data_IF_091569364661
#
_entry.id   IF_091569364661
#
_cell.length_a   1.000
_cell.length_b   1.000
_cell.length_c   1.000
_cell.angle_alpha   90.00
_cell.angle_beta   90.00
_cell.angle_gamma   90.00
#
_symmetry.space_group_name_H-M   'P 1'
#
loop_
_entity.id
_entity.type
_entity.pdbx_description
1 polymer ?
#
# COMPACT_ATOMS: atom_id res chain seq x y z
N UNK A 1 -24.48 23.20 35.71
CA UNK A 1 -23.64 21.63 36.60
C UNK A 1 -23.45 20.73 35.02
N UNK A 2 -22.77 20.82 34.09
CA UNK A 2 -22.92 19.63 33.14
C UNK A 2 -22.00 18.30 33.36
N UNK A 3 -22.63 17.37 33.68
CA UNK A 3 -21.99 15.91 34.47
C UNK A 3 -21.71 15.53 33.07
N UNK A 4 -20.27 15.72 32.74
CA UNK A 4 -19.38 14.77 31.31
C UNK A 4 -19.09 13.21 31.95
N UNK A 5 -20.52 12.12 31.75
CA UNK A 5 -20.22 10.97 31.64
C UNK A 5 -18.93 10.77 31.37
N UNK A 6 -18.20 10.42 32.12
CA UNK A 6 -16.39 9.80 32.26
C UNK A 6 -16.31 8.50 31.23
N UNK A 7 -16.20 7.73 29.87
CA UNK A 7 -15.55 7.09 29.37
C UNK A 7 -16.11 5.34 29.58
N UNK A 8 -17.41 5.41 28.49
CA UNK A 8 -17.96 4.35 28.48
C UNK A 8 -17.06 3.79 26.75
N UNK A 9 -16.33 3.03 26.50
CA UNK A 9 -16.25 2.01 26.10
C UNK A 9 -17.09 1.74 25.01
N UNK A 10 -17.63 2.26 24.17
CA UNK A 10 -18.80 1.31 23.43
C UNK A 10 -17.95 0.61 22.15
N UNK A 11 -18.25 -0.41 22.29
CA UNK A 11 -18.27 -1.59 21.33
C UNK A 11 -19.28 -1.41 20.38
N UNK A 12 -19.22 -1.39 19.49
CA UNK A 12 -20.08 -1.58 18.39
C UNK A 12 -19.58 -3.20 17.72
N UNK A 13 -20.80 -3.59 17.88
CA UNK A 13 -20.15 -4.83 17.53
C UNK A 13 -22.04 -5.55 16.46
N UNK A 14 -21.37 -5.54 14.96
CA UNK A 14 -22.26 -5.56 13.93
C UNK A 14 -22.90 -6.72 14.17
N UNK A 15 -24.31 -7.33 14.30
CA UNK A 15 -25.15 -8.16 14.72
C UNK A 15 -25.17 -9.08 13.36
N UNK A 16 -25.20 -8.13 11.89
CA UNK A 16 -25.33 -9.03 10.83
C UNK A 16 -24.16 -9.39 9.88
N UNK A 17 -22.61 -9.28 10.97
CA UNK A 17 -21.71 -9.29 10.54
C UNK A 17 -21.02 -8.97 9.24
N UNK A 18 -21.66 -8.08 8.59
CA UNK A 18 -20.79 -7.21 7.51
C UNK A 18 -20.14 -6.16 7.89
N UNK A 19 -19.26 -6.03 7.30
CA UNK A 19 -18.19 -4.92 7.63
C UNK A 19 -18.56 -3.89 6.85
N UNK A 20 -19.14 -2.74 6.87
CA UNK A 20 -20.06 -1.67 5.90
C UNK A 20 -18.28 -0.79 5.28
N UNK A 21 -17.01 -1.26 5.28
CA UNK A 21 -15.72 -1.01 4.58
C UNK A 21 -15.56 -1.92 3.46
N UNK A 22 -16.38 -1.45 2.53
CA UNK A 22 -15.45 -2.09 0.82
C UNK A 22 -14.03 -1.84 0.37
N UNK A 23 -13.41 -2.76 0.47
CA UNK A 23 -11.58 -2.56 0.30
C UNK A 23 -11.99 -3.57 -0.99
N UNK A 24 -11.25 -2.81 -1.98
CA UNK A 24 -11.40 -3.11 -3.54
C UNK A 24 -9.58 -3.09 -3.76
N UNK A 25 -9.36 -4.23 -4.03
CA UNK A 25 -7.91 -4.52 -4.19
C UNK A 25 -7.78 -5.59 -4.83
N UNK A 26 -6.63 -6.17 -5.72
CA UNK A 26 -6.79 -7.49 -6.67
C UNK A 26 -5.31 -8.04 -6.06
N UNK A 27 -5.22 -9.43 -5.49
CA UNK A 27 -4.48 -10.12 -4.74
C UNK A 27 -3.87 -11.27 -6.08
N UNK A 28 -3.02 -10.93 -6.24
CA UNK A 28 -2.67 -12.24 -7.21
C UNK A 28 -2.16 -13.00 -6.37
N UNK A 29 -2.61 -14.67 -6.71
CA UNK A 29 -2.56 -15.60 -5.57
C UNK A 29 -1.96 -16.67 -7.27
N UNK A 30 -0.58 -16.99 -7.10
CA UNK A 30 0.18 -17.76 -7.82
C UNK A 30 0.10 -19.20 -7.11
N UNK A 31 -0.58 -20.42 -7.66
CA UNK A 31 -0.27 -21.44 -6.54
C UNK A 31 0.15 -22.73 -7.09
N UNK A 32 1.75 -22.84 -6.61
CA UNK A 32 2.45 -23.92 -7.36
C UNK A 32 2.72 -25.19 -6.57
N UNK A 33 1.92 -26.39 -7.20
CA UNK A 33 1.62 -27.48 -6.14
C UNK A 33 3.03 -28.38 -6.29
N UNK A 34 2.78 -28.62 -4.89
CA UNK A 34 3.86 -29.75 -4.49
C UNK A 34 4.50 -30.66 -5.29
N UNK A 35 5.69 -30.39 -5.83
CA UNK A 35 6.12 -31.40 -6.96
C UNK A 35 7.07 -32.45 -5.95
N UNK A 36 6.56 -33.48 -5.41
CA UNK A 36 7.59 -34.27 -4.75
C UNK A 36 8.61 -35.01 -6.02
N UNK A 37 9.85 -34.92 -5.58
CA UNK A 37 10.74 -35.60 -6.10
C UNK A 37 12.06 -35.75 -4.92
N UNK A 38 12.30 -36.99 -4.85
CA UNK A 38 13.23 -36.90 -4.21
C UNK A 38 14.69 -36.71 -4.65
N UNK A 39 14.86 -35.78 -4.34
CA UNK A 39 16.70 -34.61 -5.03
C UNK A 39 17.20 -34.36 -3.68
N UNK A 40 18.69 -34.87 -3.10
CA UNK A 40 19.54 -34.71 -2.28
C UNK A 40 19.09 -33.00 -1.99
N UNK A 41 18.46 -32.62 -0.78
CA UNK A 41 18.36 -30.83 -0.39
C UNK A 41 19.68 -30.00 -0.27
N UNK A 42 19.64 -29.48 -1.63
CA UNK A 42 20.87 -28.53 -1.13
C UNK A 42 20.31 -27.46 -0.52
N UNK A 43 20.33 -27.58 0.97
CA UNK A 43 20.15 -26.81 1.93
C UNK A 43 21.26 -25.47 2.20
N UNK A 44 21.06 -24.32 1.96
CA UNK A 44 22.02 -23.29 1.79
C UNK A 44 22.53 -22.86 3.29
N UNK A 45 23.32 -23.39 3.65
CA UNK A 45 24.15 -23.70 5.10
C UNK A 45 24.49 -22.21 5.42
N UNK A 46 25.44 -21.47 4.55
CA UNK A 46 25.96 -20.35 4.59
C UNK A 46 25.34 -18.79 4.16
N UNK A 47 23.95 -19.44 3.86
CA UNK A 47 22.82 -17.79 3.54
C UNK A 47 23.00 -16.95 4.89
N UNK A 48 22.82 -15.97 5.47
CA UNK A 48 22.32 -15.20 6.09
C UNK A 48 21.93 -13.68 6.10
N UNK A 49 21.19 -13.45 7.15
CA UNK A 49 20.63 -12.09 6.69
C UNK A 49 20.35 -11.31 7.99
N UNK A 50 21.03 -10.06 7.67
CA UNK A 50 20.92 -9.10 8.62
C UNK A 50 20.24 -7.93 8.72
N UNK A 51 19.92 -7.10 9.53
CA UNK A 51 19.27 -5.75 9.66
C UNK A 51 20.25 -4.32 8.77
N UNK A 52 19.74 -4.27 8.23
CA UNK A 52 20.32 -2.97 7.73
C UNK A 52 19.88 -1.47 7.47
N UNK A 53 20.62 -0.67 7.02
CA UNK A 53 19.86 0.54 6.95
C UNK A 53 19.14 1.03 5.74
N UNK A 54 17.99 1.02 5.91
CA UNK A 54 16.50 1.03 5.02
C UNK A 54 15.90 -0.18 4.67
N UNK A 55 16.52 -1.63 5.80
CA UNK A 55 15.87 -2.76 5.27
C UNK A 55 16.32 -3.96 6.00
N UNK A 56 16.29 -4.71 5.37
CA UNK A 56 17.27 -5.81 5.62
C UNK A 56 18.64 -6.70 4.21
N UNK A 57 19.39 -6.92 4.45
CA UNK A 57 20.53 -7.36 3.79
C UNK A 57 20.43 -9.06 3.71
N UNK A 58 20.48 -9.43 2.84
CA UNK A 58 20.60 -11.14 2.83
C UNK A 58 21.85 -11.15 1.54
N UNK A 59 22.81 -12.01 2.54
CA UNK A 59 24.10 -12.31 2.14
C UNK A 59 24.11 -14.29 1.89
N UNK A 60 24.47 -14.02 0.44
CA UNK A 60 24.07 -15.75 -0.06
C UNK A 60 25.71 -16.20 -0.27
N UNK A 61 26.21 -17.28 -0.03
CA UNK A 61 27.48 -18.01 -0.67
C UNK A 61 27.42 -18.36 -1.85
N UNK A 62 26.14 -19.00 -2.72
CA UNK A 62 25.53 -20.01 -3.33
C UNK A 62 24.36 -18.66 -3.88
N UNK A 63 24.82 -18.95 -5.06
CA UNK A 63 23.36 -18.43 -6.35
C UNK A 63 21.96 -18.94 -6.05
N UNK A 64 21.24 -18.11 -5.73
CA UNK A 64 19.49 -18.40 -5.78
C UNK A 64 18.87 -18.11 -6.52
N UNK A 65 17.83 -18.93 -7.13
CA UNK A 65 16.81 -18.83 -8.29
C UNK A 65 15.79 -17.94 -8.02
N UNK A 66 15.19 -18.05 -6.13
CA UNK A 66 13.99 -16.97 -5.48
C UNK A 66 14.33 -16.93 -4.47
N UNK A 67 14.02 -15.45 -4.17
CA UNK A 67 13.60 -14.57 -2.83
C UNK A 67 12.47 -14.10 -2.34
N UNK A 68 11.75 -14.13 -1.20
CA UNK A 68 10.89 -13.62 -0.70
C UNK A 68 11.04 -12.95 0.56
N UNK A 69 10.99 -11.97 1.24
CA UNK A 69 10.99 -11.15 2.65
C UNK A 69 9.55 -10.84 2.71
N UNK A 70 8.94 -10.97 3.75
CA UNK A 70 7.82 -10.61 4.67
C UNK A 70 8.23 -9.92 5.83
N UNK A 71 7.43 -8.85 6.36
CA UNK A 71 7.09 -7.97 7.08
C UNK A 71 5.52 -7.49 7.20
N UNK A 72 4.81 -8.66 7.87
CA UNK A 72 3.48 -8.26 8.17
C UNK A 72 2.71 -6.92 7.76
N UNK A 73 2.28 -6.02 6.97
CA UNK A 73 1.23 -7.14 5.86
C UNK A 73 2.45 -6.81 4.44
N UNK A 74 3.61 -6.68 4.69
CA UNK A 74 4.19 -6.13 3.35
C UNK A 74 5.10 -7.52 2.62
N UNK A 75 5.03 -7.93 1.94
CA UNK A 75 6.43 -8.67 0.90
C UNK A 75 6.46 -8.45 -0.10
N UNK A 76 7.94 -8.67 -0.02
CA UNK A 76 9.26 -8.65 -1.64
C UNK A 76 9.53 -9.11 -2.13
N UNK A 77 9.14 -9.88 -3.42
CA UNK A 77 9.46 -10.95 -4.15
C UNK A 77 10.67 -10.49 -5.29
N UNK A 78 11.68 -11.34 -5.13
CA UNK A 78 12.97 -11.09 -5.93
C UNK A 78 12.74 -12.53 -6.90
N UNK A 79 13.27 -12.13 -7.82
CA UNK A 79 13.90 -13.46 -9.43
C UNK A 79 15.40 -13.13 -9.41
N UNK A 80 15.82 -14.47 -9.18
CA UNK A 80 17.67 -14.07 -9.68
C UNK A 80 18.22 -12.78 -9.02
N UNK A 81 18.30 -13.24 -7.73
CA UNK A 81 18.68 -12.25 -6.62
C UNK A 81 20.27 -12.01 -6.72
N UNK A 82 20.80 -11.13 -6.64
CA UNK A 82 22.53 -11.02 -5.85
C UNK A 82 22.83 -11.91 -5.28
N UNK A 83 24.05 -12.34 -4.59
CA UNK A 83 24.77 -12.83 -3.59
C UNK A 83 24.42 -12.16 -2.34
N UNK A 84 24.64 -10.50 -2.75
CA UNK A 84 24.18 -9.71 -1.76
C UNK A 84 24.05 -8.62 -1.94
N UNK A 85 22.20 -8.81 -1.32
CA UNK A 85 21.34 -7.76 -1.99
C UNK A 85 20.43 -7.46 -0.86
N UNK A 86 20.36 -5.99 -0.49
CA UNK A 86 19.91 -5.06 0.38
C UNK A 86 18.27 -5.18 -0.02
N UNK A 87 16.93 -5.29 0.35
CA UNK A 87 15.75 -5.13 0.73
C UNK A 87 15.04 -3.73 1.62
N UNK A 88 14.74 -3.11 0.66
CA UNK A 88 14.05 -1.84 1.50
C UNK A 88 12.74 -2.24 1.54
N UNK A 89 11.87 -2.08 2.72
CA UNK A 89 10.73 -1.73 3.27
C UNK A 89 10.04 -0.68 3.45
N UNK A 90 8.24 -0.50 2.91
CA UNK A 90 8.29 1.12 3.35
C UNK A 90 8.12 1.43 4.57
N UNK A 91 8.46 2.31 4.78
CA UNK A 91 8.38 3.44 6.34
C UNK A 91 8.01 3.42 7.52
N UNK A 92 6.58 3.00 6.93
CA UNK A 92 5.55 2.79 8.07
C UNK A 92 5.56 1.24 8.58
N UNK A 93 6.50 0.68 8.36
CA UNK A 93 6.87 -0.70 8.83
C UNK A 93 8.09 -0.45 9.46
N UNK A 94 8.93 0.14 9.21
CA UNK A 94 10.22 0.33 9.64
C UNK A 94 10.68 1.42 10.65
N UNK A 95 9.81 1.90 10.96
CA UNK A 95 9.08 3.14 12.61
C UNK A 95 9.24 2.46 13.52
N UNK A 96 8.89 1.40 13.44
CA UNK A 96 8.36 0.32 14.52
C UNK A 96 9.65 -0.45 14.71
N UNK A 97 9.73 -1.48 15.39
CA UNK A 97 10.02 -3.05 15.85
C UNK A 97 9.37 -3.90 14.95
N UNK A 98 10.26 -3.99 14.04
CA UNK A 98 9.47 -5.04 12.94
C UNK A 98 10.28 -7.10 12.67
N UNK A 99 9.38 -7.60 12.63
CA UNK A 99 9.83 -9.45 12.21
C UNK A 99 10.14 -9.78 10.55
N UNK A 100 10.88 -9.80 10.30
CA UNK A 100 11.24 -10.37 8.68
C UNK A 100 11.36 -11.77 9.07
N UNK A 101 10.34 -12.28 8.08
CA UNK A 101 10.64 -13.81 7.27
C UNK A 101 10.69 -13.76 5.84
N UNK A 102 12.04 -14.53 5.71
CA UNK A 102 12.93 -15.04 4.44
C UNK A 102 12.51 -15.68 4.12
N UNK A 103 12.40 -16.09 3.18
CA UNK A 103 12.52 -17.63 2.28
C UNK A 103 13.37 -17.63 0.99
N UNK A 104 14.02 -18.60 0.88
CA UNK A 104 15.11 -18.69 -0.13
C UNK A 104 15.02 -19.75 -0.70
N UNK A 105 14.85 -19.85 -2.06
CA UNK A 105 14.57 -20.94 -3.33
C UNK A 105 16.09 -21.02 -3.95
N UNK A 106 15.65 -22.71 -4.08
CA UNK A 106 16.93 -23.40 -5.32
C UNK A 106 16.56 -24.37 -5.49
N UNK A 107 16.69 -24.32 -7.18
CA UNK A 107 15.80 -25.69 -7.86
C UNK A 107 14.50 -25.67 -7.74
N UNK A 108 13.14 -24.63 -7.52
CA UNK A 108 12.39 -24.32 -7.04
C UNK A 108 11.74 -24.78 -5.77
N UNK A 109 12.63 -25.44 -4.63
CA UNK A 109 12.57 -25.84 -3.44
C UNK A 109 12.79 -24.65 -2.41
N UNK A 110 12.11 -24.61 -1.49
CA UNK A 110 12.38 -23.65 -0.35
C UNK A 110 13.84 -24.38 0.42
N UNK A 111 15.05 -23.50 0.10
CA UNK A 111 16.25 -24.09 0.33
C UNK A 111 16.75 -23.52 2.01
N UNK A 112 15.78 -22.22 2.60
CA UNK A 112 16.10 -22.28 4.00
C UNK A 112 14.99 -21.19 4.19
N UNK A 113 14.79 -21.01 5.59
CA UNK A 113 14.01 -20.03 6.02
C UNK A 113 14.53 -19.23 6.81
N UNK A 114 15.01 -17.51 7.11
CA UNK A 114 15.29 -16.68 8.30
C UNK A 114 14.40 -16.29 8.66
N UNK A 115 14.81 -15.60 10.16
CA UNK A 115 13.75 -14.92 10.92
C UNK A 115 14.31 -13.95 11.60
N UNK A 116 14.27 -12.54 11.46
CA UNK A 116 15.01 -11.68 12.30
C UNK A 116 14.33 -10.13 12.53
N UNK A 117 14.58 -10.12 13.76
CA UNK A 117 14.06 -9.02 14.34
C UNK A 117 14.82 -7.82 14.38
N UNK A 118 14.29 -6.82 13.87
CA UNK A 118 15.06 -5.70 13.20
C UNK A 118 14.49 -4.60 13.91
N UNK A 119 14.97 -3.68 14.72
CA UNK A 119 14.76 -2.27 15.59
C UNK A 119 14.66 -1.19 15.02
N UNK A 120 13.51 -0.72 15.52
CA UNK A 120 13.13 0.74 14.80
C UNK A 120 13.86 1.96 14.37
N UNK A 121 13.67 2.09 13.26
CA UNK A 121 14.50 3.29 12.78
C UNK A 121 13.67 4.77 12.86
N UNK A 122 14.78 5.55 12.97
CA UNK A 122 14.16 7.16 13.44
C UNK A 122 13.92 7.54 11.77
N UNK A 123 12.51 8.21 11.74
CA UNK A 123 12.24 9.13 10.58
C UNK A 123 12.93 9.74 9.33
N UNK A 124 13.78 10.22 10.05
CA UNK A 124 14.80 10.86 9.23
C UNK A 124 15.84 10.08 8.46
N UNK A 125 16.34 9.25 9.03
CA UNK A 125 17.27 7.97 8.78
C UNK A 125 16.64 7.52 7.09
N UNK A 126 15.10 7.72 7.38
CA UNK A 126 14.40 6.60 6.06
C UNK A 126 14.00 7.73 4.98
N UNK A 127 14.77 9.16 5.10
CA UNK A 127 14.31 9.56 3.91
C UNK A 127 15.55 9.96 3.18
N UNK A 128 15.86 8.85 1.92
CA UNK A 128 17.24 8.69 1.14
C UNK A 128 16.97 9.96 0.15
N UNK A 129 16.20 10.73 0.04
CA UNK A 129 16.07 12.03 -1.24
C UNK A 129 16.48 13.27 -0.80
N UNK A 130 16.59 14.31 -1.32
CA UNK A 130 17.45 15.83 -1.27
C UNK A 130 16.29 16.40 -1.65
N UNK A 131 15.01 16.14 -2.88
CA UNK A 131 14.58 16.53 -3.41
C UNK A 131 13.59 16.16 -3.78
N UNK A 132 12.48 15.84 -2.67
CA UNK A 132 11.45 15.29 -2.59
C UNK A 132 10.18 15.77 -1.56
N UNK A 133 9.04 15.79 -1.66
CA UNK A 133 7.81 16.46 -1.29
C UNK A 133 8.06 16.19 0.65
N UNK A 134 8.00 14.81 0.82
CA UNK A 134 8.35 14.51 2.21
C UNK A 134 10.15 15.17 2.57
N UNK A 135 10.90 15.37 1.72
CA UNK A 135 11.91 16.08 2.33
C UNK A 135 11.80 17.45 2.89
N UNK A 136 10.91 18.28 1.96
CA UNK A 136 10.23 19.66 2.03
C UNK A 136 9.45 20.02 3.06
N UNK A 137 8.81 18.98 3.52
CA UNK A 137 7.99 18.96 4.17
C UNK A 137 7.95 18.83 6.05
N UNK A 138 9.84 18.01 5.53
CA UNK A 138 10.29 17.46 6.99
C UNK A 138 11.71 18.44 6.78
N UNK A 139 11.60 20.15 7.38
CA UNK A 139 13.00 20.47 7.06
C UNK A 139 14.20 20.39 8.48
N UNK A 140 13.24 19.76 9.19
CA UNK A 140 14.50 19.03 10.45
C UNK A 140 15.51 17.99 10.20
N UNK A 141 14.73 17.53 9.32
CA UNK A 141 15.99 15.88 8.73
C UNK A 141 16.90 16.32 8.00
N UNK A 142 16.41 17.46 7.41
CA UNK A 142 17.55 17.98 6.60
C UNK A 142 19.27 18.05 7.05
N UNK A 143 19.90 17.71 6.42
CA UNK A 143 21.75 18.28 6.53
C UNK A 143 21.60 19.75 6.60
N UNK A 144 22.56 19.73 7.67
CA UNK A 144 22.90 21.32 8.25
C UNK A 144 23.52 22.02 6.98
N UNK A 145 24.26 21.53 5.87
CA UNK A 145 24.88 22.32 4.86
C UNK A 145 23.77 22.42 3.86
N UNK A 146 22.56 21.55 3.46
CA UNK A 146 22.04 22.18 2.73
C UNK A 146 20.48 22.87 2.96
N UNK A 147 20.78 23.25 3.93
CA UNK A 147 19.64 24.52 4.42
C UNK A 147 20.20 26.02 4.22
N UNK A 148 21.69 25.82 4.25
CA UNK A 148 22.45 27.17 4.44
C UNK A 148 22.88 27.33 2.77
N UNK A 149 22.79 25.96 1.79
CA UNK A 149 23.17 26.30 0.48
C UNK A 149 21.90 26.83 0.08
N UNK A 150 20.33 26.18 0.47
CA UNK A 150 19.29 26.48 -0.35
C UNK A 150 18.73 28.04 0.16
N UNK A 151 19.02 28.59 1.56
CA UNK A 151 19.50 29.74 1.83
C UNK A 151 19.90 30.73 1.00
N UNK A 152 21.40 30.33 0.74
CA UNK A 152 22.46 31.35 -0.21
C UNK A 152 21.87 31.55 -1.67
N UNK A 153 21.29 30.07 -1.94
CA UNK A 153 20.75 30.29 -3.50
C UNK A 153 19.73 30.74 -3.79
N UNK A 154 18.80 31.47 -2.60
CA UNK A 154 17.45 32.15 -2.38
C UNK A 154 18.07 34.08 -1.81
N UNK A 155 19.20 34.02 -1.28
CA UNK A 155 19.61 35.17 -1.28
C UNK A 155 20.28 35.83 -2.60
N UNK A 156 20.84 35.40 -3.08
CA UNK A 156 21.65 35.17 -4.90
C UNK A 156 20.37 35.67 -6.15
N UNK A 157 19.46 34.77 -6.03
CA UNK A 157 18.14 34.92 -6.68
C UNK A 157 17.21 36.45 -6.33
N UNK A 158 16.99 36.67 -5.44
CA UNK A 158 16.38 37.81 -4.63
C UNK A 158 17.89 38.88 -4.74
N UNK A 159 18.79 38.80 -4.96
CA UNK A 159 19.79 39.73 -5.12
C UNK A 159 19.48 40.22 -6.90
N UNK A 160 19.74 39.08 -7.53
CA UNK A 160 19.91 38.83 -9.06
C UNK A 160 18.47 40.18 -9.24
N UNK A 161 17.10 39.58 -8.79
CA UNK A 161 15.97 39.91 -9.04
C UNK A 161 15.99 41.24 -9.05
N UNK A 162 16.59 41.88 -7.90
CA UNK A 162 16.73 43.42 -7.40
C UNK A 162 17.12 44.14 -8.11
N UNK A 163 18.93 43.57 -8.38
CA UNK A 163 19.74 44.67 -9.71
C UNK A 163 18.64 44.79 -10.82
N UNK A 164 17.60 43.68 -11.31
CA UNK A 164 17.29 43.80 -12.64
C UNK A 164 16.04 45.05 -12.49
N UNK A 165 15.60 44.96 -11.47
CA UNK A 165 14.53 46.10 -11.32
C UNK A 165 14.80 47.29 -11.11
N UNK A 166 16.63 47.55 -10.16
CA UNK A 166 17.12 48.43 -10.45
C UNK A 166 17.11 49.31 -11.34
N UNK A 167 17.76 48.48 -12.30
CA UNK A 167 18.00 48.80 -13.67
C UNK A 167 16.84 49.21 -14.61
N UNK A 168 15.62 48.67 -14.94
CA UNK A 168 14.31 49.02 -14.95
C UNK A 168 13.70 50.24 -14.74
N UNK A 169 13.74 50.38 -13.60
CA UNK A 169 13.67 51.87 -12.90
C UNK A 169 14.41 52.67 -13.67
N UNK A 170 15.91 52.92 -13.57
CA UNK A 170 16.70 53.69 -14.54
C UNK A 170 16.47 53.93 -15.85
N UNK A 171 16.36 52.54 -16.91
CA UNK A 171 15.67 52.73 -17.78
C UNK A 171 14.31 53.77 -17.85
N UNK A 172 13.63 53.00 -16.99
CA UNK A 172 11.92 54.06 -16.83
C UNK A 172 12.64 55.58 -16.82
N UNK A 173 13.28 56.00 -15.69
CA UNK A 173 13.50 57.36 -15.49
C UNK A 173 14.33 58.24 -16.25
N UNK A 174 15.10 57.12 -17.55
CA UNK A 174 15.64 57.67 -18.35
C UNK A 174 14.54 58.25 -19.46
N UNK A 175 13.70 57.19 -20.13
CA UNK A 175 12.66 57.13 -20.72
C UNK A 175 11.64 58.07 -20.75
N UNK A 176 11.63 58.77 -19.14
CA UNK A 176 10.73 59.55 -18.64
C UNK A 176 11.68 61.05 -19.18
N UNK A 177 12.51 60.88 -18.44
CA UNK A 177 13.53 62.67 -18.71
C UNK A 177 13.58 63.05 -19.98
N UNK A 178 13.73 62.09 -20.94
CA UNK A 178 14.16 61.84 -22.64
C UNK A 178 12.98 62.62 -23.06
N UNK A 179 11.99 62.09 -22.73
CA UNK A 179 10.17 62.19 -23.37
C UNK A 179 9.76 63.93 -22.86
N UNK A 180 10.17 64.19 -21.34
CA UNK A 180 9.95 65.53 -20.74
C UNK A 180 10.54 66.36 -21.51
N UNK A 181 11.82 66.21 -22.04
CA UNK A 181 12.64 67.38 -22.43
C UNK A 181 12.12 67.78 -23.87
N UNK A 182 11.68 66.49 -24.64
CA UNK A 182 11.22 66.76 -25.85
C UNK A 182 9.98 67.78 -25.74
N UNK A 183 9.33 67.26 -24.74
CA UNK A 183 7.94 68.38 -24.95
C UNK A 183 8.46 69.10 -23.80
N UNK A 184 9.47 69.54 -23.40
CA UNK A 184 9.66 71.16 -23.02
C UNK A 184 10.34 71.89 -24.23
N UNK A 185 10.66 71.12 -25.53
CA UNK A 185 10.69 71.82 -26.12
C UNK A 185 10.07 72.09 -27.63
N UNK A 186 8.86 70.96 -27.61
CA UNK A 186 7.84 71.39 -28.26
C UNK A 186 7.04 72.49 -27.79
N UNK A 187 6.97 71.96 -26.56
CA UNK A 187 6.26 73.48 -25.93
C UNK A 187 6.77 75.05 -25.68
N UNK A 188 7.87 75.36 -25.82
CA UNK A 188 8.60 76.23 -25.66
C UNK A 188 8.97 76.57 -27.86
N UNK A 189 8.70 75.81 -28.67
CA UNK A 189 8.63 75.72 -29.68
C UNK A 189 7.21 76.94 -30.04
N UNK A 190 6.25 76.26 -29.39
CA UNK A 190 4.79 76.56 -29.83
C UNK A 190 4.91 77.43 -28.99
N UNK A 191 5.70 77.84 -27.50
CA UNK A 191 5.68 78.96 -26.80
C UNK A 191 6.25 80.23 -27.74
N UNK A 192 7.35 80.21 -28.44
CA UNK A 192 7.73 80.91 -29.05
C UNK A 192 7.09 81.13 -30.77
N UNK A 193 6.65 80.51 -30.96
CA UNK A 193 5.48 80.97 -32.48
C UNK A 193 4.52 81.93 -31.12
N UNK A 194 3.58 81.65 -30.41
CA UNK A 194 2.80 81.76 -29.32
C UNK A 194 3.32 83.66 -29.16
N UNK A 195 4.22 83.26 -28.63
CA UNK A 195 4.66 84.70 -28.50
C UNK A 195 5.19 85.65 -28.97
N UNK A 196 5.55 85.00 -30.64
CA UNK A 196 5.30 86.03 -31.98
C UNK A 196 4.01 86.64 -32.07
N UNK A 197 2.92 85.94 -31.91
CA UNK A 197 1.56 86.33 -31.96
C UNK A 197 1.09 87.35 -30.39
N UNK A 198 1.67 87.23 -29.22
CA UNK A 198 0.69 87.76 -28.24
C UNK A 198 1.79 88.86 -27.60
N UNK A 199 2.79 89.13 -28.57
CA UNK A 199 3.84 90.85 -28.19
C UNK A 199 2.98 92.18 -28.76
N UNK A 200 1.55 91.67 -28.72
CA UNK A 200 0.63 93.00 -28.11
C UNK A 200 -0.04 92.61 -26.45
N UNK A 201 0.46 93.30 -25.68
CA UNK A 201 -0.32 93.63 -24.46
C UNK A 201 0.52 93.03 -23.17
N UNK A 202 1.33 93.62 -22.97
CA UNK A 202 1.56 93.95 -21.55
C UNK A 202 2.28 92.82 -20.16
N UNK A 203 2.89 93.12 -19.32
CA UNK A 203 3.24 92.67 -17.91
C UNK A 203 2.64 91.58 -16.82
N UNK A 204 2.56 91.22 -15.85
CA UNK A 204 4.22 91.26 -14.95
C UNK A 204 4.00 90.03 -14.17
N UNK A 205 5.04 89.89 -13.37
CA UNK A 205 4.73 88.47 -12.61
C UNK A 205 3.84 87.97 -11.26
N UNK A 206 4.31 87.02 -11.07
CA UNK A 206 4.26 86.68 -9.46
C UNK A 206 5.48 85.33 -9.09
N UNK A 207 5.37 85.12 -7.98
CA UNK A 207 7.07 84.79 -7.11
C UNK A 207 7.02 83.21 -7.05
N UNK A 208 7.77 82.82 -6.45
CA UNK A 208 8.03 81.49 -5.67
C UNK A 208 7.56 80.99 -4.81
N UNK A 209 7.46 79.19 -5.01
CA UNK A 209 7.97 78.57 -4.04
C UNK A 209 6.83 77.30 -4.08
N UNK A 210 8.04 75.92 -4.26
CA UNK A 210 7.36 75.17 -3.14
C UNK A 210 8.75 73.98 -3.24
N UNK A 211 9.10 73.97 -2.29
CA UNK A 211 10.17 72.58 -1.92
C UNK A 211 8.94 72.51 -1.02
N UNK A 212 8.45 71.08 -1.02
CA UNK A 212 8.56 69.54 0.18
C UNK A 212 8.29 68.71 -0.45
N UNK A 213 8.87 67.48 0.04
CA UNK A 213 8.55 66.33 -0.08
C UNK A 213 9.82 65.18 -0.51
N UNK A 214 10.46 64.92 0.25
CA UNK A 214 11.17 63.39 0.01
C UNK A 214 12.16 63.21 1.30
N UNK A 215 11.27 63.11 2.29
CA UNK A 215 12.37 62.77 3.19
C UNK A 215 11.38 61.62 3.61
N UNK A 216 11.18 60.26 2.85
CA UNK A 216 10.25 59.17 3.76
C UNK A 216 10.97 58.19 2.44
N UNK A 217 11.91 57.67 2.80
CA UNK A 217 12.61 56.16 2.71
C UNK A 217 13.56 55.54 3.50
N UNK A 218 13.43 55.75 4.97
CA UNK A 218 14.59 55.24 5.76
C UNK A 218 13.73 54.73 6.78
N UNK A 219 13.65 52.91 6.89
CA UNK A 219 12.69 52.18 8.23
C UNK A 219 11.85 51.69 7.12
N UNK A 220 11.78 50.65 6.37
CA UNK A 220 11.58 49.36 7.03
C UNK A 220 12.04 48.27 6.40
N UNK A 221 12.74 47.30 6.97
CA UNK A 221 13.35 46.02 6.50
C UNK A 221 13.99 45.25 7.65
N UNK A 222 13.50 44.68 8.62
CA UNK A 222 13.57 43.78 9.52
C UNK A 222 12.26 43.94 10.92
N UNK A 223 11.09 42.68 9.84
CA UNK A 223 9.86 41.88 10.69
C UNK A 223 9.44 40.78 10.08
N UNK A 224 9.94 39.65 9.52
CA UNK A 224 9.14 38.72 9.25
C UNK A 224 10.14 37.73 9.39
N UNK A 225 10.57 37.29 10.48
CA UNK A 225 11.45 35.92 10.39
C UNK A 225 10.78 34.78 11.54
N UNK A 226 9.78 35.41 12.79
CA UNK A 226 9.28 34.95 14.00
C UNK A 226 7.72 34.53 13.43
N UNK A 227 7.55 33.40 12.87
CA UNK A 227 6.19 33.21 13.26
C UNK A 227 6.27 31.94 12.33
N UNK A 228 6.73 30.45 13.49
CA UNK A 228 6.70 29.34 13.64
C UNK A 228 6.05 28.77 14.86
N UNK A 229 4.61 28.87 14.93
CA UNK A 229 4.61 28.06 16.50
C UNK A 229 3.92 26.98 16.19
N UNK A 230 4.62 25.82 16.90
CA UNK A 230 4.35 24.59 17.16
C UNK A 230 3.08 24.16 16.76
N UNK A 231 2.39 24.00 15.58
CA UNK A 231 1.46 23.03 15.65
C UNK A 231 1.39 21.51 15.93
N UNK A 232 0.98 20.76 16.70
CA UNK A 232 0.44 19.34 17.11
C UNK A 232 -0.57 19.29 16.20
N UNK A 233 0.08 18.96 14.14
CA UNK A 233 -1.31 18.87 13.37
C UNK A 233 -1.96 17.82 13.62
N UNK A 234 -3.08 17.26 13.42
CA UNK A 234 -3.56 15.80 13.76
C UNK A 234 -3.80 15.20 12.40
N UNK A 235 -3.34 14.26 12.23
CA UNK A 235 -3.30 13.72 10.87
C UNK A 235 -4.51 13.71 9.85
N UNK A 236 -5.45 13.86 10.22
CA UNK A 236 -6.79 13.69 8.87
C UNK A 236 -7.92 14.26 10.03
N UNK A 237 -8.16 15.65 9.51
CA UNK A 237 -9.93 16.39 10.20
C UNK A 237 -10.54 16.37 8.94
N UNK A 238 -11.86 15.28 9.18
CA UNK A 238 -12.49 15.74 8.34
C UNK A 238 -13.84 16.19 8.53
N UNK A 239 -14.41 17.92 8.33
CA UNK A 239 -15.66 18.47 8.54
C UNK A 239 -16.64 17.68 8.27
N UNK A 240 -17.62 17.53 9.40
CA UNK A 240 -18.59 17.02 8.98
C UNK A 240 -19.88 18.03 9.26
N UNK A 241 -20.67 18.83 8.50
CA UNK A 241 -21.78 19.55 8.56
C UNK A 241 -22.96 18.74 8.81
N UNK A 242 -23.98 18.97 9.90
CA UNK A 242 -24.94 17.81 10.22
C UNK A 242 -26.42 18.44 9.48
N UNK A 243 -27.10 17.35 9.15
CA UNK A 243 -28.39 17.79 8.23
C UNK A 243 -29.26 17.60 9.02
N UNK A 244 -29.52 17.41 9.98
CA UNK A 244 -30.58 17.53 10.82
C UNK A 244 -30.20 17.43 12.70
N UNK A 245 -31.72 18.02 12.88
CA UNK A 245 -31.55 18.43 14.75
C UNK A 245 -33.11 18.36 15.00
N UNK A 246 -33.20 17.47 16.25
CA UNK A 246 -34.77 17.52 16.78
C UNK A 246 -34.16 18.02 18.23
N UNK A 247 -34.97 19.00 18.36
CA UNK A 247 -34.38 19.78 19.84
C UNK A 247 -36.03 19.60 20.64
N UNK A 248 -35.54 19.03 22.23
CA UNK A 248 -37.04 18.96 23.03
C UNK A 248 -36.76 19.98 24.21
N UNK A 249 -37.64 21.10 24.25
CA UNK A 249 -36.93 22.06 25.52
C UNK A 249 -37.99 21.45 26.30
N UNK A 250 -37.67 21.22 27.41
CA UNK A 250 -38.47 21.20 28.94
C UNK A 250 -38.70 22.28 29.50
N UNK A 251 -39.90 22.71 30.18
CA UNK A 251 -40.41 23.52 30.84
C UNK A 251 -39.30 24.36 31.89
N UNK A 252 -38.22 23.19 32.29
CA UNK A 252 -37.21 23.80 33.25
C UNK A 252 -36.23 24.75 32.61
N UNK A 253 -36.22 24.86 31.44
CA UNK A 253 -35.63 25.72 30.55
C UNK A 253 -34.09 24.85 30.20
N UNK A 254 -34.10 23.37 30.52
CA UNK A 254 -32.83 22.52 29.79
C UNK A 254 -33.36 22.09 28.50
N UNK A 255 -32.65 21.49 27.18
CA UNK A 255 -32.85 21.46 25.65
C UNK A 255 -32.05 20.07 25.28
N UNK A 256 -32.72 19.27 25.21
CA UNK A 256 -32.05 17.89 24.85
C UNK A 256 -32.50 17.94 23.08
N UNK A 257 -31.03 17.96 22.41
CA UNK A 257 -31.06 17.54 20.85
C UNK A 257 -30.87 16.50 21.00
N UNK A 258 -31.66 16.19 20.02
CA UNK A 258 -31.09 14.48 19.17
C UNK A 258 -30.14 15.29 17.79
N UNK A 259 -29.37 14.94 17.74
CA UNK A 259 -28.21 15.03 16.34
C UNK A 259 -28.08 14.20 15.15
N UNK A 260 -28.47 13.52 14.56
CA UNK A 260 -28.68 12.34 13.86
C UNK A 260 -27.85 12.65 12.41
N UNK A 261 -26.43 12.80 12.62
CA UNK A 261 -25.39 12.66 11.62
C UNK A 261 -24.85 11.67 11.25
N UNK A 262 -24.88 11.66 9.46
CA UNK A 262 -24.15 10.32 8.97
C UNK A 262 -22.64 10.74 8.31
N UNK A 263 -21.72 10.21 8.91
CA UNK A 263 -19.81 10.64 8.02
C UNK A 263 -19.75 9.25 7.41
N UNK A 264 -18.68 9.34 6.43
CA UNK A 264 -18.30 8.31 5.73
C UNK A 264 -16.96 9.06 6.05
N UNK A 265 -16.18 8.22 7.03
CA UNK A 265 -15.03 8.59 7.55
C UNK A 265 -14.22 7.08 6.97
N UNK A 266 -12.55 7.67 6.37
CA UNK A 266 -11.97 6.84 6.00
C UNK A 266 -11.16 6.24 7.17
N UNK A 267 -11.21 4.88 7.56
CA UNK A 267 -10.18 4.13 8.64
C UNK A 267 -8.77 4.65 8.75
N UNK A 268 -8.45 5.67 10.00
CA UNK A 268 -6.50 5.47 10.00
C UNK A 268 -6.11 4.57 10.61
N UNK A 269 -4.30 3.90 9.48
CA UNK A 269 -3.43 3.20 9.86
C UNK A 269 -3.83 3.18 11.27
N UNK A 270 -3.12 1.77 11.56
CA UNK A 270 -3.15 1.48 13.07
C UNK A 270 -2.20 2.21 14.07
N UNK A 271 -2.53 3.15 14.96
CA UNK A 271 -1.69 3.83 15.80
C UNK A 271 -1.69 5.06 15.63
N UNK A 272 -3.19 5.56 14.42
CA UNK A 272 -3.50 6.73 14.08
C UNK A 272 -4.95 6.77 14.43
N UNK A 273 -4.87 8.42 15.08
CA UNK A 273 -6.29 8.48 15.92
C UNK A 273 -6.93 9.18 14.64
N UNK A 274 -8.84 8.93 14.73
CA UNK A 274 -9.58 9.55 13.22
C UNK A 274 -10.76 11.06 14.77
N UNK A 275 -10.24 12.10 13.81
CA UNK A 275 -10.82 13.20 14.97
C UNK A 275 -12.12 13.90 14.61
N UNK A 276 -13.15 14.02 14.96
CA UNK A 276 -14.10 14.34 14.51
C UNK A 276 -14.84 14.89 15.37
N UNK A 277 -14.83 16.59 14.87
CA UNK A 277 -15.23 18.04 15.77
C UNK A 277 -16.81 18.20 15.75
N UNK A 278 -17.29 17.73 16.97
CA UNK A 278 -19.06 18.73 16.23
C UNK A 278 -19.37 19.90 16.82
N UNK A 279 -20.06 20.31 16.26
CA UNK A 279 -20.24 21.42 16.40
C UNK A 279 -21.73 21.83 16.36
N UNK A 280 -22.32 22.63 17.37
CA UNK A 280 -23.61 23.25 17.43
C UNK A 280 -24.30 23.94 16.42
N UNK A 281 -25.70 23.82 16.46
CA UNK A 281 -26.47 24.56 15.21
C UNK A 281 -25.53 26.56 14.76
N UNK A 282 -25.12 26.35 15.74
CA UNK A 282 -24.50 27.87 15.48
C UNK A 282 -23.18 27.48 15.14
N UNK A 283 -22.79 26.93 14.80
CA UNK A 283 -21.16 26.48 14.44
C UNK A 283 -20.30 26.53 15.47
N UNK A 284 -20.91 26.67 16.70
CA UNK A 284 -19.96 26.52 17.89
C UNK A 284 -19.39 25.01 18.24
N UNK A 285 -17.57 25.03 18.46
CA UNK A 285 -17.26 23.22 18.88
C UNK A 285 -18.08 22.76 20.30
N UNK A 286 -18.52 22.18 20.00
CA UNK A 286 -19.49 21.09 21.34
C UNK A 286 -18.37 20.34 21.93
N UNK A 287 -17.38 19.14 20.82
CA UNK A 287 -16.31 18.43 21.04
C UNK A 287 -15.79 17.75 20.63
N UNK A 288 -15.28 17.04 20.61
CA UNK A 288 -14.40 16.04 19.67
C UNK A 288 -14.72 14.75 19.90
N UNK A 289 -14.80 13.89 19.12
CA UNK A 289 -15.01 11.87 18.93
C UNK A 289 -13.74 11.51 18.45
N UNK A 290 -13.34 10.88 19.01
CA UNK A 290 -11.62 10.08 18.95
C UNK A 290 -12.07 8.99 18.32
N UNK A 291 -11.78 8.42 17.21
CA UNK A 291 -12.10 7.16 16.74
C UNK A 291 -10.36 6.69 16.36
N UNK A 292 -10.21 4.90 16.97
CA UNK A 292 -8.66 4.73 16.67
C UNK A 292 -8.81 3.46 16.14
N UNK A 293 -7.79 3.10 15.41
CA UNK A 293 -8.27 0.98 14.96
C UNK A 293 -7.44 0.83 16.00
N UNK A 294 -7.14 -0.36 16.44
CA UNK A 294 -6.65 -1.19 17.25
C UNK A 294 -6.41 -2.40 16.64
N UNK A 295 -7.00 -3.03 15.71
CA UNK A 295 -6.63 -3.79 15.17
C UNK A 295 -7.41 -4.57 13.90
N UNK A 296 -7.01 -4.60 12.76
CA UNK A 296 -7.78 -5.55 11.58
C UNK A 296 -7.58 -7.14 11.91
N UNK A 297 -8.63 -7.57 11.76
CA UNK A 297 -8.63 -9.21 11.84
C UNK A 297 -8.88 -10.05 10.92
N UNK A 298 -8.99 -10.78 10.17
CA UNK A 298 -9.10 -11.47 9.04
C UNK A 298 -9.66 -12.61 9.46
N UNK A 299 -10.91 -13.24 9.10
CA UNK A 299 -11.66 -14.49 10.08
C UNK A 299 -11.91 -15.22 8.90
N UNK A 300 -11.06 -16.05 8.56
CA UNK A 300 -11.00 -17.31 7.70
C UNK A 300 -13.14 -17.99 7.78
N UNK A 301 -13.90 -17.63 7.20
CA UNK A 301 -15.27 -18.40 6.99
C UNK A 301 -15.12 -20.17 6.06
N UNK A 302 -14.25 -21.13 6.60
CA UNK A 302 -13.90 -22.33 5.88
C UNK A 302 -15.13 -22.51 5.34
N UNK A 303 -15.40 -23.11 4.11
CA UNK A 303 -16.65 -24.07 3.59
C UNK A 303 -15.92 -25.60 3.43
N UNK A 304 -16.22 -26.38 3.78
CA UNK A 304 -15.69 -28.01 3.28
C UNK A 304 -16.52 -28.04 2.04
N UNK A 305 -15.57 -28.63 1.13
CA UNK A 305 -16.41 -29.19 -0.45
C UNK A 305 -16.84 -30.56 -0.43
N UNK A 306 -15.51 -31.41 -0.37
CA UNK A 306 -14.84 -32.74 -0.39
C UNK A 306 -13.79 -32.81 0.85
N UNK A 307 -13.45 -34.03 1.20
CA UNK A 307 -12.35 -35.40 2.01
C UNK A 307 -11.86 -35.72 1.37
N UNK A 308 -10.35 -35.81 1.45
CA UNK A 308 -9.05 -36.68 0.83
C UNK A 308 -8.32 -37.22 2.24
N UNK A 309 -8.24 -38.62 1.70
CA UNK A 309 -7.15 -39.36 2.38
C UNK A 309 -6.09 -39.79 1.38
N UNK A 310 -5.02 -40.22 2.12
CA UNK A 310 -3.90 -41.29 1.69
C UNK A 310 -4.63 -42.50 1.54
N UNK A 311 -3.91 -43.10 0.21
CA UNK A 311 -3.88 -44.22 -0.44
C UNK A 311 -2.90 -44.45 -1.13
N UNK A 312 -2.67 -46.24 -0.89
CA UNK A 312 -2.11 -46.29 -1.56
C UNK A 312 -2.55 -47.02 -2.82
N UNK A 313 -1.80 -47.54 -4.49
CA UNK A 313 -2.90 -47.99 -5.17
C UNK A 313 -2.45 -49.63 -5.44
N UNK A 314 -2.99 -50.57 -5.18
CA UNK A 314 -2.80 -52.37 -4.68
C UNK A 314 -3.84 -52.80 -6.18
N UNK A 315 -3.40 -54.39 -6.48
CA UNK A 315 -4.01 -54.52 -7.60
C UNK A 315 -4.08 -56.27 -7.08
N UNK A 316 -5.38 -57.00 -7.38
CA UNK A 316 -6.00 -57.82 -6.84
C UNK A 316 -6.13 -58.26 -8.19
N UNK A 317 -5.49 -60.11 -8.28
CA UNK A 317 -5.80 -60.50 -8.90
C UNK A 317 -5.85 -62.05 -9.26
N UNK A 318 -7.10 -62.93 -9.95
CA UNK A 318 -7.47 -64.01 -10.25
C UNK A 318 -7.73 -64.23 -11.52
N UNK A 319 -6.65 -65.89 -11.77
CA UNK A 319 -7.24 -66.79 -12.87
C UNK A 319 -8.33 -67.66 -12.72
N UNK A 320 -9.59 -67.85 -13.69
CA UNK A 320 -10.03 -68.68 -14.22
C UNK A 320 -10.21 -69.50 -15.28
N UNK A 321 -10.32 -70.93 -15.41
CA UNK A 321 -9.84 -71.67 -16.62
C UNK A 321 -11.31 -70.96 -17.47
N UNK A 322 -11.62 -71.61 -18.41
CA UNK A 322 -12.55 -71.49 -19.01
C UNK A 322 -13.79 -72.50 -18.38
N UNK A 323 -14.88 -71.83 -18.60
CA UNK A 323 -16.25 -72.58 -18.04
C UNK A 323 -15.95 -72.62 -16.12
N UNK A 324 -14.95 -72.01 -15.57
CA UNK A 324 -14.84 -72.08 -14.10
C UNK A 324 -15.11 -70.56 -14.02
N UNK A 325 -15.35 -70.97 -12.70
CA UNK A 325 -16.01 -69.61 -11.79
C UNK A 325 -17.26 -68.17 -12.49
N UNK A 326 -16.48 -66.95 -12.75
CA UNK A 326 -17.40 -66.41 -14.02
C UNK A 326 -16.77 -66.44 -15.48
N UNK A 327 -15.63 -66.82 -15.52
CA UNK A 327 -14.93 -67.32 -16.90
C UNK A 327 -15.63 -68.11 -17.38
N UNK A 328 -16.87 -67.62 -18.40
CA UNK A 328 -17.91 -68.06 -18.95
C UNK A 328 -18.27 -67.76 -20.25
N UNK A 329 -18.20 -68.06 -21.65
CA UNK A 329 -18.41 -67.50 -22.74
C UNK A 329 -17.30 -65.93 -23.22
N UNK A 330 -17.60 -65.27 -23.85
CA UNK A 330 -16.92 -63.67 -23.98
C UNK A 330 -16.98 -63.08 -23.01
N UNK A 331 -16.54 -63.43 -21.59
CA UNK A 331 -16.48 -62.55 -20.00
C UNK A 331 -15.60 -61.48 -20.63
N UNK A 332 -14.19 -61.87 -20.60
CA UNK A 332 -13.31 -61.03 -20.34
C UNK A 332 -14.02 -59.27 -21.43
N UNK A 333 -13.97 -59.74 -22.73
CA UNK A 333 -14.85 -58.50 -23.53
C UNK A 333 -16.11 -58.12 -22.55
N UNK A 334 -16.47 -58.42 -22.02
CA UNK A 334 -17.50 -57.81 -21.71
C UNK A 334 -17.73 -57.34 -19.95
N UNK A 335 -16.16 -56.93 -19.52
CA UNK A 335 -15.82 -56.95 -18.11
C UNK A 335 -15.95 -55.05 -18.80
N UNK A 336 -16.79 -54.47 -17.33
CA UNK A 336 -16.22 -52.71 -17.36
C UNK A 336 -15.77 -52.65 -16.26
N UNK A 337 -15.12 -51.02 -16.52
CA UNK A 337 -14.35 -50.62 -15.24
C UNK A 337 -14.76 -50.90 -13.91
N UNK A 338 -16.29 -50.90 -14.10
CA UNK A 338 -17.19 -50.63 -12.77
C UNK A 338 -17.46 -52.68 -12.32
N UNK A 339 -17.07 -53.23 -13.07
CA UNK A 339 -17.42 -54.48 -12.45
C UNK A 339 -16.94 -55.12 -11.60
N UNK A 340 -17.94 -55.66 -10.62
CA UNK A 340 -17.29 -56.53 -9.70
C UNK A 340 -17.65 -57.90 -9.69
N UNK A 341 -16.54 -58.64 -9.15
CA UNK A 341 -16.34 -60.27 -10.05
C UNK A 341 -16.04 -60.95 -8.10
N UNK A 342 -16.70 -62.01 -8.02
CA UNK A 342 -17.10 -63.21 -6.72
C UNK A 342 -15.82 -63.76 -6.55
N UNK A 343 -14.49 -63.85 -7.87
CA UNK A 343 -13.50 -63.98 -7.49
C UNK A 343 -12.49 -62.91 -6.52
N UNK A 344 -13.12 -61.81 -6.21
CA UNK A 344 -12.30 -60.69 -5.58
C UNK A 344 -12.75 -60.69 -3.86
N UNK A 345 -12.43 -60.57 -2.98
CA UNK A 345 -12.94 -60.30 -1.13
C UNK A 345 -13.27 -58.75 -1.81
N UNK A 346 -14.77 -58.63 -0.97
CA UNK A 346 -15.29 -57.37 -0.55
C UNK A 346 -14.80 -56.45 -0.58
N UNK A 347 -13.66 -56.26 0.35
CA UNK A 347 -12.89 -54.62 0.32
C UNK A 347 -12.06 -54.59 -0.79
N UNK A 348 -11.67 -55.37 -2.10
CA UNK A 348 -11.29 -55.07 -2.86
C UNK A 348 -12.16 -54.27 -4.44
N UNK A 349 -13.55 -54.89 -4.00
CA UNK A 349 -14.75 -54.40 -4.61
C UNK A 349 -15.24 -53.44 -4.77
N UNK A 350 -15.28 -53.04 -3.31
CA UNK A 350 -16.10 -52.06 -2.48
C UNK A 350 -14.67 -50.45 -2.35
N UNK A 351 -13.36 -51.18 -2.71
CA UNK A 351 -12.78 -49.99 -2.90
C UNK A 351 -12.75 -48.69 -4.19
N UNK A 352 -12.64 -47.55 -3.99
CA UNK A 352 -12.26 -47.17 -5.75
C UNK A 352 -11.49 -47.40 -6.14
N UNK A 353 -11.85 -48.17 -7.48
CA UNK A 353 -10.96 -48.46 -8.62
C UNK A 353 -11.35 -49.28 -10.03
N UNK A 354 -10.45 -49.67 -10.91
CA UNK A 354 -11.11 -50.25 -11.78
C UNK A 354 -10.82 -51.93 -11.88
N UNK A 355 -11.72 -52.45 -12.94
CA UNK A 355 -11.83 -54.19 -12.62
C UNK A 355 -11.54 -54.29 -14.35
N UNK A 356 -10.49 -54.60 -15.04
CA UNK A 356 -10.53 -55.60 -16.45
C UNK A 356 -10.14 -57.44 -16.37
N UNK A 357 -10.07 -57.07 -17.26
CA UNK A 357 -10.13 -59.03 -17.81
C UNK A 357 -8.81 -58.73 -19.26
N UNK A 358 -8.16 -59.73 -18.84
CA UNK A 358 -6.90 -60.36 -20.31
C UNK A 358 -7.34 -61.77 -20.57
N UNK A 359 -7.69 -62.35 -21.72
CA UNK A 359 -7.06 -63.67 -22.27
C UNK A 359 -5.77 -64.27 -21.96
N UNK A 360 -6.20 -65.60 -21.11
CA UNK A 360 -4.44 -66.09 -20.71
C UNK A 360 -4.86 -67.65 -21.09
N UNK A 361 -3.42 -68.17 -21.07
CA UNK A 361 -3.21 -69.42 -21.63
C UNK A 361 -4.19 -70.77 -20.75
N UNK A 362 -4.88 -71.71 -21.39
CA UNK A 362 -5.93 -72.86 -21.32
C UNK A 362 -4.61 -73.98 -21.12
N UNK A 363 -5.51 -74.94 -21.21
CA UNK A 363 -4.90 -76.55 -21.05
C UNK A 363 -3.98 -76.92 -19.73
N UNK A 364 -3.75 -78.14 -19.57
CA UNK A 364 -3.38 -78.79 -18.82
C UNK A 364 -1.99 -78.55 -18.26
N UNK A 365 -0.72 -78.03 -19.41
CA UNK A 365 0.35 -76.82 -18.86
C UNK A 365 0.52 -75.60 -18.07
N UNK A 366 -1.65 -75.31 -18.55
CA UNK A 366 -1.77 -73.55 -17.52
C UNK A 366 -2.66 -73.91 -16.46
N UNK A 367 -2.70 -74.97 -15.85
CA UNK A 367 -3.69 -75.88 -14.94
C UNK A 367 -5.20 -75.58 -14.90
N UNK A 368 -5.44 -75.71 -16.70
CA UNK A 368 -6.61 -76.06 -16.57
C UNK A 368 -7.16 -76.84 -17.36
N UNK A 369 -8.15 -77.93 -17.31
CA UNK A 369 -9.19 -79.10 -18.14
C UNK A 369 -9.03 -78.46 -19.38
N UNK A 370 -9.92 -77.50 -19.42
CA UNK A 370 -10.03 -77.35 -21.04
C UNK A 370 -8.86 -76.61 -21.62
N UNK A 371 -8.78 -76.65 -23.01
CA UNK A 371 -7.53 -75.53 -23.85
C UNK A 371 -8.47 -74.72 -24.23
N UNK A 372 -9.70 -73.69 -23.78
CA UNK A 372 -10.12 -72.92 -24.36
C UNK A 372 -9.22 -71.97 -23.51
N UNK A 373 -9.12 -70.54 -23.41
CA UNK A 373 -8.58 -69.74 -23.34
C UNK A 373 -9.05 -69.14 -21.71
N UNK A 374 -8.55 -69.14 -21.29
CA UNK A 374 -8.65 -69.16 -19.32
C UNK A 374 -8.77 -67.15 -19.14
N UNK A 375 -9.86 -66.61 -18.31
CA UNK A 375 -9.57 -65.21 -17.89
C UNK A 375 -8.61 -64.73 -16.81
N UNK A 376 -8.12 -64.21 -17.15
CA UNK A 376 -7.17 -63.37 -16.23
C UNK A 376 -7.80 -62.23 -15.58
N UNK A 377 -8.70 -62.12 -14.48
CA UNK A 377 -9.23 -61.17 -13.81
C UNK A 377 -8.09 -59.91 -12.78
N UNK A 378 -8.32 -59.35 -12.86
CA UNK A 378 -7.80 -58.45 -12.13
C UNK A 378 -8.06 -56.73 -11.74
N UNK A 379 -8.06 -56.14 -10.54
CA UNK A 379 -8.37 -55.07 -9.88
C UNK A 379 -7.67 -54.14 -9.57
N UNK A 380 -7.15 -53.08 -9.86
CA UNK A 380 -6.40 -51.98 -9.54
C UNK A 380 -7.48 -50.99 -8.60
N UNK A 381 -7.32 -50.99 -7.32
CA UNK A 381 -7.80 -50.12 -6.46
C UNK A 381 -6.90 -49.19 -5.79
N UNK A 382 -7.65 -48.06 -5.05
CA UNK A 382 -7.13 -47.22 -3.86
C UNK A 382 -7.21 -47.94 -2.67
N UNK A 383 -6.38 -48.65 -1.90
CA UNK A 383 -5.75 -48.85 -0.17
C UNK A 383 -5.77 -47.54 0.49
N UNK A 384 -6.77 -47.46 1.57
CA UNK A 384 -6.27 -46.67 2.57
C UNK A 384 -5.26 -46.81 3.34
N UNK A 385 -4.40 -45.58 3.37
CA UNK A 385 -2.84 -45.94 4.07
C UNK A 385 -3.40 -44.80 5.65
N UNK A 386 -4.07 -44.14 5.36
CA UNK A 386 -4.64 -43.15 6.97
C UNK A 386 -5.84 -43.05 7.10
#
# INVERSE_FOLDING_TARGET
YLYIQTEELTYHIHDDEEIPIWAWGIVPITYYGQKQDHSEYIQCENCTGQCSQGGVEIISTIPIDAMEACSAPYCIYRENPHNNETLIFPREIMIKPYTVTIKLWKSGLVSKRLKLECPPKPFCELIHCYFCLTFIENPHCAPKGALILLGFIIYLSLSIIYLLFAILRVIIACSFTCSRLIILCCLKGVQYIIRRIINLRSSSPPERKNRYFRSALRKTGALIVIAIPLSHACSISTLLQASQSSCLQYENGSFECILTTSARLMVAPQGQQSCLLLKDMNSRPLGTLTIQLKKIALRCKKKSLYFTRSFQMAVASSKRCSAAGSCSGNKCTNITIDTKLPEFEKHVNDAPGFTYCMESSGCAACGCFLCDPACLFYRTYARPTS
#
